data_IF_611750305918
#
_entry.id   IF_611750305918
#
_cell.length_a   1.000
_cell.length_b   1.000
_cell.length_c   1.000
_cell.angle_alpha   90.00
_cell.angle_beta   90.00
_cell.angle_gamma   90.00
#
_symmetry.space_group_name_H-M   'P 1'
#
loop_
_entity.id
_entity.type
_entity.pdbx_description
1 polymer ?
#
# COMPACT_ATOMS: atom_id res chain seq x y z
N UNK A 1 10.11 -0.24 -19.88
CA UNK A 1 10.18 0.54 -18.86
C UNK A 1 9.79 1.44 -18.19
N UNK A 2 9.04 2.35 -18.88
CA UNK A 2 8.34 3.83 -18.78
C UNK A 2 7.21 3.54 -17.66
N UNK A 3 6.35 2.23 -17.70
CA UNK A 3 5.38 2.10 -17.32
C UNK A 3 5.16 1.85 -15.53
N UNK A 4 6.23 1.27 -15.49
CA UNK A 4 6.39 1.53 -13.73
C UNK A 4 7.07 2.51 -12.92
N UNK A 5 7.57 3.73 -13.70
CA UNK A 5 7.43 4.77 -12.93
C UNK A 5 6.66 5.90 -12.94
N UNK A 6 5.62 5.62 -14.23
CA UNK A 6 4.25 6.00 -13.55
C UNK A 6 3.30 5.57 -12.50
N UNK A 7 3.34 4.15 -12.69
CA UNK A 7 2.49 3.75 -11.10
C UNK A 7 3.25 3.59 -9.94
N UNK A 8 4.18 4.07 -9.88
CA UNK A 8 5.25 4.74 -8.49
C UNK A 8 4.85 5.79 -8.39
N UNK A 9 4.63 6.43 -8.92
CA UNK A 9 4.82 8.14 -8.83
C UNK A 9 3.14 7.89 -8.55
N UNK A 10 1.95 7.48 -8.87
CA UNK A 10 0.76 7.65 -8.61
C UNK A 10 0.49 6.98 -7.14
N UNK A 11 0.81 6.01 -6.95
CA UNK A 11 1.13 5.22 -5.88
C UNK A 11 1.73 6.33 -4.45
N UNK A 12 2.80 7.02 -4.78
CA UNK A 12 3.26 8.07 -3.97
C UNK A 12 2.45 9.04 -3.43
N UNK A 13 1.81 9.20 -4.33
CA UNK A 13 0.63 10.36 -5.00
C UNK A 13 -0.66 10.09 -3.80
N UNK A 14 -1.24 9.18 -4.36
CA UNK A 14 -2.02 8.70 -3.18
C UNK A 14 -1.90 8.53 -1.57
N UNK A 15 -0.62 7.87 -1.17
CA UNK A 15 -0.54 7.47 -0.03
C UNK A 15 -0.30 8.87 0.67
N UNK A 16 0.32 9.89 -0.24
CA UNK A 16 0.66 11.32 0.23
C UNK A 16 -0.78 12.15 0.40
N UNK A 17 -1.91 11.82 -0.20
CA UNK A 17 -2.86 12.55 -0.55
C UNK A 17 -3.90 12.01 0.94
N UNK A 18 -3.84 11.10 1.14
CA UNK A 18 -4.57 9.75 1.66
C UNK A 18 -3.51 9.53 3.60
N UNK A 19 -2.90 10.84 4.04
CA UNK A 19 -2.10 10.46 5.45
C UNK A 19 -2.85 9.52 6.08
N UNK A 20 -2.23 8.82 7.15
CA UNK A 20 -2.75 8.29 7.96
C UNK A 20 -4.04 7.01 7.61
N UNK A 21 -4.27 7.39 6.55
CA UNK A 21 -5.53 5.96 5.88
C UNK A 21 -4.66 4.55 5.24
N UNK A 22 -4.76 3.81 5.96
CA UNK A 22 -4.28 2.45 5.52
C UNK A 22 -5.09 1.82 4.50
N UNK A 23 -3.92 1.16 3.43
CA UNK A 23 -4.40 1.01 2.10
C UNK A 23 -4.31 -0.52 1.62
N UNK A 24 -5.19 -1.61 1.67
CA UNK A 24 -4.87 -2.63 0.72
C UNK A 24 -3.83 -2.45 -0.76
N UNK A 25 -3.15 -3.79 -1.30
CA UNK A 25 -2.71 -3.18 -2.65
C UNK A 25 -3.51 -3.36 -3.63
N UNK A 26 -4.78 -3.94 -3.29
CA UNK A 26 -5.94 -3.96 -4.26
C UNK A 26 -6.54 -2.90 -4.18
N UNK A 27 -7.00 -2.13 -3.46
CA UNK A 27 -7.51 -0.67 -2.91
C UNK A 27 -6.80 0.46 -3.86
N UNK A 28 -5.43 0.29 -3.62
CA UNK A 28 -4.58 0.88 -4.32
C UNK A 28 -4.74 1.20 -5.88
N UNK A 29 -4.97 -0.37 -6.11
CA UNK A 29 -5.08 -0.26 -7.76
C UNK A 29 -6.11 -0.21 -8.19
N UNK A 30 -7.15 0.31 -7.54
CA UNK A 30 -8.42 0.52 -7.78
C UNK A 30 -8.64 1.86 -7.86
N UNK A 31 -8.19 2.40 -6.62
CA UNK A 31 -8.17 3.81 -6.54
C UNK A 31 -7.13 4.46 -7.83
N UNK A 32 -5.37 3.73 -7.85
CA UNK A 32 -5.06 4.45 -9.05
C UNK A 32 -5.96 4.53 -10.34
N UNK A 33 -6.32 3.21 -10.73
CA UNK A 33 -7.13 2.94 -12.11
C UNK A 33 -8.60 4.02 -12.04
N UNK A 34 -9.22 3.83 -10.78
CA UNK A 34 -10.38 5.56 -11.33
C UNK A 34 -10.00 6.91 -11.32
N UNK A 35 -8.93 6.81 -10.41
CA UNK A 35 -7.97 8.76 -10.32
C UNK A 35 -7.58 9.07 -11.48
N UNK A 36 -6.45 8.03 -12.22
CA UNK A 36 -5.75 8.50 -12.90
C UNK A 36 -5.95 7.47 -14.45
N UNK A 37 -6.97 6.51 -14.62
CA UNK A 37 -7.08 5.44 -15.59
C UNK A 37 -5.87 4.95 -16.16
N UNK A 38 -5.15 4.71 -14.80
CA UNK A 38 -3.93 3.50 -15.01
C UNK A 38 -4.23 2.38 -14.85
N UNK A 39 -4.15 1.44 -15.05
CA UNK A 39 -4.28 -0.07 -14.63
C UNK A 39 -2.71 -1.20 -13.86
N UNK A 40 -2.82 -0.84 -13.30
CA UNK A 40 -2.20 -1.83 -12.45
C UNK A 40 -2.14 -3.27 -11.50
N UNK A 41 -1.68 -4.27 -11.69
CA UNK A 41 -2.32 -5.22 -10.35
C UNK A 41 -1.61 -4.96 -9.89
N UNK A 42 -2.94 -5.47 -8.41
CA UNK A 42 -2.26 -5.63 -7.05
C UNK A 42 -0.74 -6.49 -6.15
N UNK A 43 -0.59 -7.40 -6.85
CA UNK A 43 0.57 -7.86 -7.06
C UNK A 43 1.76 -6.57 -7.75
N UNK A 44 1.54 -6.04 -8.99
CA UNK A 44 2.88 -5.26 -8.92
C UNK A 44 2.91 -3.96 -8.13
N UNK A 45 1.60 -2.84 -7.99
CA UNK A 45 1.48 -2.41 -6.66
C UNK A 45 2.54 -2.93 -5.33
N UNK A 46 1.78 -3.76 -4.99
CA UNK A 46 3.12 -4.45 -3.75
C UNK A 46 4.59 -4.34 -4.13
N UNK A 47 4.95 -5.11 -5.04
CA UNK A 47 6.05 -4.87 -6.07
C UNK A 47 6.64 -3.54 -5.52
N UNK A 48 5.94 -2.30 -6.18
CA UNK A 48 6.09 -1.18 -6.47
C UNK A 48 6.30 -0.12 -4.68
N UNK A 49 5.48 -0.70 -4.14
CA UNK A 49 5.33 0.16 -2.71
C UNK A 49 6.00 -0.40 -1.67
N UNK A 50 6.26 -1.53 -1.46
CA UNK A 50 7.38 -1.90 -0.93
C UNK A 50 9.19 -1.22 -0.83
N UNK A 51 9.30 -1.19 -1.88
CA UNK A 51 10.82 -0.55 -1.80
C UNK A 51 10.29 1.14 -1.25
N UNK A 52 9.26 1.65 -1.57
CA UNK A 52 9.15 2.85 -0.68
C UNK A 52 9.00 3.05 0.48
N UNK A 53 8.69 1.67 1.43
CA UNK A 53 9.11 2.39 2.75
C UNK A 53 10.23 1.72 3.58
N UNK A 54 11.31 1.71 2.50
CA UNK A 54 13.23 1.73 2.76
C UNK A 54 13.30 3.16 2.61
N UNK A 55 12.66 3.71 1.30
CA UNK A 55 13.10 4.78 1.26
C UNK A 55 12.29 6.26 1.54
N UNK A 56 11.28 6.21 1.79
CA UNK A 56 10.56 7.51 2.84
C UNK A 56 9.99 6.31 4.18
N UNK A 57 10.44 6.93 5.58
CA UNK A 57 10.58 6.97 6.57
C UNK A 57 9.27 6.91 7.02
N UNK A 58 8.03 7.58 6.66
CA UNK A 58 6.81 8.24 6.65
C UNK A 58 6.04 6.86 6.16
N UNK A 59 6.18 6.05 5.50
CA UNK A 59 5.41 4.92 4.68
C UNK A 59 5.93 4.11 5.22
N UNK A 60 4.67 3.50 5.86
CA UNK A 60 4.70 1.64 6.95
C UNK A 60 4.29 0.69 5.91
N UNK A 61 5.02 -0.32 6.18
CA UNK A 61 3.79 -1.34 6.11
C UNK A 61 3.17 -2.52 7.17
N UNK A 62 2.42 -2.68 7.36
CA UNK A 62 1.74 -3.03 8.51
C UNK A 62 0.90 -4.08 8.22
N UNK A 63 1.32 -5.24 8.92
CA UNK A 63 0.53 -6.62 8.43
C UNK A 63 -0.49 -6.66 9.39
N UNK A 64 -1.23 -7.14 8.49
CA UNK A 64 -2.77 -7.33 9.21
C UNK A 64 -3.12 -8.65 9.70
N UNK A 65 -3.78 -9.26 9.84
CA UNK A 65 -4.37 -10.78 10.38
C UNK A 65 -5.93 -10.41 9.90
N UNK A 66 -6.56 -10.50 8.56
CA UNK A 66 -7.70 -10.84 8.31
C UNK A 66 -8.17 -12.48 8.84
N UNK A 67 -9.05 -12.54 9.58
CA UNK A 67 -9.58 -14.18 10.16
C UNK A 67 -10.32 -14.55 9.17
N UNK A 68 -10.42 -13.96 8.19
CA UNK A 68 -11.48 -14.87 6.80
C UNK A 68 -10.14 -15.19 6.08
N UNK A 69 -9.08 -14.60 5.64
CA UNK A 69 -8.02 -15.32 4.80
C UNK A 69 -7.34 -15.92 6.05
N UNK A 70 -7.21 -16.38 7.09
CA UNK A 70 -6.65 -17.29 7.77
C UNK A 70 -7.33 -18.74 7.45
N UNK A 71 -8.42 -18.56 7.35
CA UNK A 71 -9.20 -19.78 7.09
C UNK A 71 -8.80 -20.36 5.40
N UNK A 72 -8.12 -19.54 4.90
CA UNK A 72 -8.18 -20.61 3.52
C UNK A 72 -6.29 -20.64 2.67
N UNK A 73 -5.57 -20.44 4.29
CA UNK A 73 -4.31 -20.57 4.72
C UNK A 73 -3.64 -19.49 4.14
N UNK A 74 -4.13 -18.64 4.25
CA UNK A 74 -3.76 -16.46 3.92
C UNK A 74 -2.95 -16.20 5.53
N UNK A 75 -2.30 -16.17 5.42
CA UNK A 75 -1.95 -15.99 6.92
C UNK A 75 -1.91 -14.61 7.37
N UNK A 76 -1.26 -13.41 5.93
CA UNK A 76 -1.02 -12.29 6.59
C UNK A 76 -1.28 -11.16 5.27
N UNK A 77 -2.32 -10.29 5.43
CA UNK A 77 -2.92 -9.23 4.46
C UNK A 77 -1.61 -7.85 4.72
N UNK A 78 -1.00 -7.38 3.88
CA UNK A 78 -0.43 -6.50 4.13
C UNK A 78 -0.84 -4.49 3.62
N UNK A 79 -1.11 -4.03 4.89
CA UNK A 79 -1.20 -2.09 4.47
C UNK A 79 -0.30 -1.64 4.27
N UNK A 80 -0.42 -0.54 3.44
CA UNK A 80 0.23 0.69 3.62
C UNK A 80 -0.06 1.87 3.57
N UNK A 81 0.66 2.55 4.33
CA UNK A 81 -0.33 3.60 5.29
C UNK A 81 1.05 5.02 5.40
N UNK A 82 1.05 5.73 4.69
CA UNK A 82 1.53 7.47 4.81
C UNK A 82 1.62 7.58 6.52
N UNK A 83 2.39 7.44 7.40
CA UNK A 83 1.63 7.99 9.02
C UNK A 83 3.29 9.30 8.91
N UNK A 84 2.95 10.23 8.96
CA UNK A 84 4.06 11.43 9.79
C UNK A 84 4.60 11.24 11.11
N UNK A 85 3.90 10.30 12.01
CA UNK A 85 4.15 9.77 13.04
C UNK A 85 4.74 8.12 13.61
N UNK A 86 5.08 7.88 13.92
CA UNK A 86 5.23 6.42 13.85
C UNK A 86 4.85 5.75 15.05
N UNK A 87 4.56 6.47 16.06
CA UNK A 87 3.73 5.98 17.27
C UNK A 87 2.79 5.32 17.21
N UNK A 88 1.66 5.77 16.19
CA UNK A 88 0.69 5.08 15.81
C UNK A 88 0.47 3.71 15.61
N UNK A 89 0.85 3.13 15.25
CA UNK A 89 0.65 1.96 14.59
C UNK A 89 2.09 0.69 15.15
N UNK A 90 2.66 0.93 16.01
CA UNK A 90 3.84 -0.25 16.50
C UNK A 90 3.30 -1.10 17.33
N UNK A 91 2.01 -1.37 16.89
CA UNK A 91 1.31 -2.89 17.75
C UNK A 91 0.28 -3.93 16.52
N UNK A 92 0.37 -4.67 16.90
CA UNK A 92 -0.09 -5.75 15.82
C UNK A 92 -1.40 -5.60 16.13
N UNK A 93 -2.07 -5.09 14.42
CA UNK A 93 -3.34 -4.88 14.33
C UNK A 93 -4.37 -6.54 13.40
#
# INVERSE_FOLDING_TARGET
MMRHIKSRRFITETLSLHNNQPWLARELSQHIYSTYGHSASPKTISKLVNPLTDEYHQIHKLTHTDTQFAQTGCRYTYLWVNSGDTSIYSGDI
#
